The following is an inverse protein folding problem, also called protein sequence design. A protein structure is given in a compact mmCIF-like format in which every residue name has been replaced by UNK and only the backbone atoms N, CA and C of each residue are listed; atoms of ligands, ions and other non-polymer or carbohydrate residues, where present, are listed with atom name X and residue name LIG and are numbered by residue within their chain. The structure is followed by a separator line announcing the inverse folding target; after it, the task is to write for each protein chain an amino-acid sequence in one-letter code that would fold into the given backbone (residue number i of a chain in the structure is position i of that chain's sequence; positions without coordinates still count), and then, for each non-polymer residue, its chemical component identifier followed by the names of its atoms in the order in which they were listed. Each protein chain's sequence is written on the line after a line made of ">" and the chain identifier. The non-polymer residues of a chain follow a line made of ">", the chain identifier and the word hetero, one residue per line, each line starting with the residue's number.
data_IF_628828574987
#
_entry.id   IF_628828574987
#
_cell.length_a   1.000
_cell.length_b   1.000
_cell.length_c   1.000
_cell.angle_alpha   90.00
_cell.angle_beta   90.00
_cell.angle_gamma   90.00
#
_symmetry.space_group_name_H-M   'P 1'
#
loop_
_entity.id
_entity.type
_entity.pdbx_description
1 polymer ?
#
# COMPACT_ATOMS: atom_id res chain seq x y z
N UNK A 1 -0.88 2.26 -37.15
CA UNK A 1 -1.47 1.23 -36.63
C UNK A 1 -2.73 1.22 -38.03
N UNK A 2 -3.05 -0.13 -38.01
CA UNK A 2 -4.34 -0.17 -39.05
C UNK A 2 -5.47 -0.44 -37.53
N UNK A 3 -6.83 -0.45 -37.83
CA UNK A 3 -8.06 -0.73 -37.39
C UNK A 3 -7.97 -2.44 -36.66
N UNK A 4 -6.94 -3.12 -37.27
CA UNK A 4 -6.90 -4.75 -36.97
C UNK A 4 -5.86 -5.30 -36.19
N UNK A 5 -5.06 -3.99 -36.08
CA UNK A 5 -4.02 -3.90 -34.96
C UNK A 5 -4.40 -3.78 -33.48
N UNK A 6 -5.85 -2.72 -33.13
CA UNK A 6 -6.36 -3.00 -31.59
C UNK A 6 -6.77 -3.65 -31.50
N UNK A 7 -7.14 -4.47 -30.47
CA UNK A 7 -8.20 -5.13 -29.35
C UNK A 7 -9.55 -4.23 -29.70
N UNK A 8 -10.33 -4.88 -30.18
CA UNK A 8 -12.06 -3.90 -30.01
C UNK A 8 -13.10 -4.64 -28.95
N UNK A 9 -13.89 -3.43 -29.20
CA UNK A 9 -15.06 -3.75 -27.66
C UNK A 9 -15.62 -5.39 -28.08
N UNK A 10 -16.05 -5.79 -29.60
CA UNK A 10 -16.40 -7.38 -29.88
C UNK A 10 -15.36 -8.24 -29.54
N UNK A 11 -14.13 -8.29 -29.68
CA UNK A 11 -12.96 -9.38 -28.90
C UNK A 11 -12.91 -8.73 -27.34
N UNK A 12 -13.33 -8.07 -26.80
CA UNK A 12 -13.57 -8.25 -25.19
C UNK A 12 -14.93 -8.61 -24.87
N UNK A 13 -15.89 -8.65 -25.38
CA UNK A 13 -17.37 -8.55 -25.37
C UNK A 13 -17.58 -10.43 -25.32
N UNK A 14 -16.66 -10.88 -26.34
CA UNK A 14 -16.48 -12.28 -26.81
C UNK A 14 -15.39 -12.71 -25.72
N UNK A 15 -14.48 -12.30 -25.17
CA UNK A 15 -13.44 -13.33 -24.24
C UNK A 15 -14.71 -13.35 -22.88
N UNK A 16 -14.94 -12.26 -22.48
CA UNK A 16 -16.03 -11.88 -21.82
C UNK A 16 -17.38 -13.32 -21.11
N UNK A 17 -18.08 -13.42 -22.45
CA UNK A 17 -18.69 -14.29 -22.49
C UNK A 17 -18.33 -15.69 -22.56
N UNK A 18 -17.35 -15.88 -23.64
CA UNK A 18 -16.57 -17.19 -23.63
C UNK A 18 -16.12 -17.56 -21.89
N UNK A 19 -15.51 -16.99 -21.46
CA UNK A 19 -14.91 -16.79 -19.69
C UNK A 19 -15.80 -16.41 -18.66
N UNK A 20 -17.15 -16.23 -18.45
CA UNK A 20 -17.98 -15.31 -17.56
C UNK A 20 -17.59 -16.00 -15.96
N UNK A 21 -17.16 -16.70 -15.71
CA UNK A 21 -16.30 -17.15 -14.22
C UNK A 21 -15.30 -16.95 -13.83
N UNK A 22 -14.29 -15.77 -14.82
CA UNK A 22 -13.30 -16.16 -14.57
C UNK A 22 -12.64 -14.45 -14.70
N UNK A 23 -13.64 -13.52 -15.52
CA UNK A 23 -13.61 -11.92 -15.65
C UNK A 23 -15.02 -11.24 -15.60
N UNK A 24 -14.65 -10.23 -14.30
CA UNK A 24 -16.03 -9.19 -13.99
C UNK A 24 -16.18 -8.29 -15.20
N UNK A 25 -15.27 -8.26 -16.31
CA UNK A 25 -15.04 -7.11 -16.72
C UNK A 25 -13.65 -6.31 -17.18
N UNK A 26 -13.68 -5.70 -17.75
CA UNK A 26 -12.16 -4.67 -17.80
C UNK A 26 -11.87 -3.03 -17.58
N UNK A 27 -11.05 -2.93 -17.11
CA UNK A 27 -10.78 -1.38 -16.96
C UNK A 27 -9.46 -0.70 -17.79
N UNK A 28 -9.64 -0.10 -18.66
CA UNK A 28 -9.22 1.17 -19.49
C UNK A 28 -9.40 2.11 -19.13
N UNK A 29 -8.23 3.07 -19.77
CA UNK A 29 -8.54 4.61 -19.90
C UNK A 29 -7.50 5.25 -21.34
N UNK A 30 -7.87 6.25 -21.91
CA UNK A 30 -7.34 6.56 -22.85
C UNK A 30 -7.15 8.12 -22.57
N UNK A 31 -6.08 9.13 -22.34
CA UNK A 31 -5.29 10.40 -21.98
C UNK A 31 -6.24 11.14 -23.26
N UNK A 32 -7.29 12.06 -23.40
CA UNK A 32 -7.95 12.93 -24.00
C UNK A 32 -7.02 14.09 -24.50
N UNK A 33 -6.49 14.46 -23.59
CA UNK A 33 -5.57 15.98 -23.37
C UNK A 33 -6.02 16.74 -21.92
N UNK A 34 -5.13 17.44 -22.20
CA UNK A 34 -4.85 19.00 -20.94
C UNK A 34 -6.10 19.86 -21.53
N UNK A 35 -6.30 20.36 -20.59
CA UNK A 35 -7.42 21.88 -21.41
C UNK A 35 -8.23 22.63 -19.82
N UNK A 36 -9.36 23.34 -20.12
CA UNK A 36 -9.71 24.06 -18.76
C UNK A 36 -10.90 23.62 -19.11
N UNK A 37 -11.99 24.07 -17.91
CA UNK A 37 -13.15 24.24 -18.14
C UNK A 37 -13.40 25.62 -17.22
N UNK A 38 -14.02 26.83 -18.38
CA UNK A 38 -14.37 28.31 -18.27
C UNK A 38 -15.49 28.81 -18.00
N UNK A 39 -15.84 29.49 -17.11
CA UNK A 39 -16.82 30.10 -17.24
C UNK A 39 -16.87 31.39 -17.63
N UNK A 40 -16.19 32.32 -16.98
CA UNK A 40 -15.43 33.33 -17.53
C UNK A 40 -13.71 33.71 -16.94
N UNK A 41 -13.17 34.91 -16.91
CA UNK A 41 -11.72 35.02 -17.32
C UNK A 41 -11.55 34.41 -15.88
N UNK A 42 -12.00 34.83 -14.96
CA UNK A 42 -11.50 34.76 -13.53
C UNK A 42 -12.00 33.04 -12.89
N UNK A 43 -13.10 32.88 -13.16
CA UNK A 43 -13.89 30.98 -12.69
C UNK A 43 -13.33 30.39 -13.99
N UNK A 44 -12.25 29.57 -13.43
CA UNK A 44 -11.42 28.12 -14.52
C UNK A 44 -11.22 27.42 -13.75
N UNK A 45 -11.07 25.97 -14.00
CA UNK A 45 -10.46 24.79 -13.61
C UNK A 45 -9.38 24.43 -14.60
N UNK A 46 -8.40 23.99 -14.32
CA UNK A 46 -7.74 23.05 -15.23
C UNK A 46 -7.86 21.83 -15.00
N UNK A 47 -7.81 21.33 -15.98
CA UNK A 47 -8.35 19.46 -16.13
C UNK A 47 -7.44 18.70 -16.89
N UNK A 48 -7.13 17.22 -16.66
CA UNK A 48 -6.73 16.55 -17.70
C UNK A 48 -7.82 15.36 -17.55
N UNK A 49 -7.98 15.36 -18.90
CA UNK A 49 -8.82 14.52 -18.98
C UNK A 49 -9.06 12.82 -19.68
N UNK A 50 -9.56 12.10 -19.37
CA UNK A 50 -9.32 10.86 -19.48
C UNK A 50 -10.85 10.12 -19.52
N UNK A 51 -10.42 9.48 -21.16
CA UNK A 51 -11.54 8.58 -21.56
C UNK A 51 -11.10 7.02 -20.38
N UNK A 52 -12.63 6.70 -19.76
CA UNK A 52 -12.33 5.52 -19.27
C UNK A 52 -13.57 4.46 -19.15
N UNK A 53 -13.12 2.98 -19.10
CA UNK A 53 -14.63 2.05 -18.83
C UNK A 53 -15.22 2.45 -17.24
N UNK A 54 -16.02 1.85 -17.57
CA UNK A 54 -17.28 2.18 -16.67
C UNK A 54 -16.70 1.32 -15.15
N UNK A 55 -15.79 -0.20 -15.33
CA UNK A 55 -15.76 -0.36 -14.65
C UNK A 55 -14.12 0.08 -13.75
N UNK A 56 -13.80 0.82 -14.91
CA UNK A 56 -12.11 1.92 -14.07
C UNK A 56 -12.29 2.64 -12.49
N UNK A 57 -13.16 3.10 -12.34
CA UNK A 57 -13.46 3.93 -10.88
C UNK A 57 -13.48 2.92 -9.97
N UNK A 58 -14.08 1.70 -9.89
CA UNK A 58 -13.94 0.71 -8.97
C UNK A 58 -12.44 -0.22 -9.08
N UNK A 59 -12.03 -0.23 -10.44
CA UNK A 59 -10.74 -0.48 -10.30
C UNK A 59 -9.71 0.15 -9.53
N UNK A 60 -9.91 1.41 -10.10
CA UNK A 60 -9.04 2.61 -9.41
C UNK A 60 -9.26 2.54 -7.89
N UNK A 61 -10.27 2.42 -7.48
CA UNK A 61 -10.68 2.61 -6.04
C UNK A 61 -10.92 3.92 -5.39
N UNK A 62 -11.59 4.79 -6.52
CA UNK A 62 -11.91 6.04 -6.47
C UNK A 62 -13.28 6.02 -5.76
N UNK A 63 -13.12 6.87 -4.57
CA UNK A 63 -14.62 6.96 -3.49
C UNK A 63 -15.64 8.06 -4.54
N UNK A 64 -16.76 7.44 -4.43
CA UNK A 64 -17.39 9.02 -5.36
C UNK A 64 -18.03 9.38 -3.66
N UNK A 65 -18.04 10.87 -4.15
CA UNK A 65 -18.57 11.62 -3.18
C UNK A 65 -19.80 12.10 -3.08
N UNK A 66 -20.78 12.04 -4.42
CA UNK A 66 -21.81 12.19 -4.94
C UNK A 66 -22.22 12.47 -6.44
N UNK A 67 -23.43 12.19 -6.41
CA UNK A 67 -24.03 11.52 -8.15
C UNK A 67 -23.37 9.73 -8.43
N UNK A 68 -23.36 9.98 -9.34
CA UNK A 68 -23.18 8.39 -9.67
C UNK A 68 -21.16 8.07 -10.63
N UNK A 69 -21.78 6.78 -10.84
CA UNK A 69 -20.40 6.54 -11.98
C UNK A 69 -20.73 6.47 -13.29
N UNK A 70 -19.62 6.67 -13.76
CA UNK A 70 -20.31 6.18 -15.69
C UNK A 70 -20.17 4.84 -15.68
N UNK A 71 -21.59 4.66 -16.29
CA UNK A 71 -22.06 3.13 -16.82
C UNK A 71 -22.10 2.81 -17.88
N UNK A 72 -21.84 1.30 -18.29
CA UNK A 72 -21.66 0.88 -19.64
C UNK A 72 -22.94 1.34 -20.62
N UNK A 73 -23.57 1.99 -20.53
CA UNK A 73 -24.97 2.50 -21.51
C UNK A 73 -24.07 3.74 -21.86
N UNK A 74 -23.62 4.61 -20.81
CA UNK A 74 -23.10 6.09 -21.56
C UNK A 74 -21.68 5.48 -22.21
N UNK A 75 -21.08 4.61 -22.25
CA UNK A 75 -20.01 4.40 -22.97
C UNK A 75 -20.57 3.41 -24.58
N UNK A 76 -21.71 2.64 -24.41
CA UNK A 76 -21.79 2.07 -25.20
C UNK A 76 -22.74 3.84 -26.45
N UNK A 77 -23.49 4.20 -25.18
CA UNK A 77 -24.27 5.37 -26.49
C UNK A 77 -23.25 6.85 -26.82
N UNK A 78 -21.99 6.94 -26.08
CA UNK A 78 -20.94 7.81 -26.74
C UNK A 78 -21.68 9.47 -25.51
N UNK A 79 -21.79 8.65 -24.89
CA UNK A 79 -22.74 9.81 -24.10
C UNK A 79 -21.59 11.24 -23.48
N UNK A 80 -22.12 12.09 -24.10
CA UNK A 80 -21.42 13.53 -22.82
C UNK A 80 -21.46 13.91 -21.63
N UNK A 81 -20.85 13.25 -20.90
CA UNK A 81 -21.20 12.82 -19.30
C UNK A 81 -20.02 12.86 -19.06
N UNK A 82 -19.47 13.30 -17.57
CA UNK A 82 -18.22 13.46 -16.92
C UNK A 82 -18.67 13.28 -15.43
N UNK A 83 -17.10 12.97 -14.68
CA UNK A 83 -17.19 12.84 -13.16
C UNK A 83 -15.97 13.15 -12.79
N UNK A 84 -16.07 14.29 -12.11
CA UNK A 84 -14.72 15.54 -11.76
C UNK A 84 -14.43 15.07 -9.92
N UNK A 85 -13.30 15.47 -10.13
CA UNK A 85 -12.77 16.06 -8.59
C UNK A 85 -13.58 16.66 -7.76
N UNK A 86 -13.70 16.75 -6.25
CA UNK A 86 -14.57 17.27 -5.17
C UNK A 86 -13.37 18.65 -5.13
N UNK A 87 -12.10 18.78 -5.47
CA UNK A 87 -11.05 19.68 -5.47
C UNK A 87 -11.81 21.02 -6.65
N UNK A 88 -12.45 20.05 -7.41
CA UNK A 88 -12.38 20.67 -8.85
C UNK A 88 -13.65 21.10 -8.76
N UNK A 89 -14.66 20.63 -8.36
CA UNK A 89 -16.34 20.30 -8.49
C UNK A 89 -16.40 21.75 -7.44
N UNK A 90 -15.37 21.92 -6.08
CA UNK A 90 -15.25 23.13 -4.89
C UNK A 90 -15.29 24.29 -5.77
N UNK A 91 -14.09 24.34 -5.93
CA UNK A 91 -13.36 25.87 -6.51
C UNK A 91 -13.89 26.54 -7.84
N UNK A 92 -14.69 25.19 -8.65
CA UNK A 92 -15.49 25.61 -10.07
C UNK A 92 -16.98 26.30 -9.23
N UNK A 93 -17.38 25.70 -8.34
CA UNK A 93 -19.14 25.84 -8.63
C UNK A 93 -19.22 26.40 -6.45
N UNK A 94 -18.32 26.83 -6.50
CA UNK A 94 -18.57 26.73 -4.57
C UNK A 94 -19.31 25.87 -3.68
N UNK A 95 -20.55 26.43 -3.37
CA UNK A 95 -21.18 25.41 -2.56
C UNK A 95 -22.50 25.08 -3.36
N UNK A 96 -22.59 25.43 -4.60
CA UNK A 96 -24.12 24.95 -5.01
C UNK A 96 -23.53 23.61 -5.66
N UNK A 97 -24.36 22.92 -5.89
CA UNK A 97 -24.81 21.47 -6.32
C UNK A 97 -24.17 20.87 -8.03
N UNK A 98 -23.07 20.80 -8.40
CA UNK A 98 -23.03 20.63 -9.84
C UNK A 98 -23.23 19.09 -10.33
N UNK A 99 -23.79 18.04 -9.96
CA UNK A 99 -24.73 17.32 -10.46
C UNK A 99 -25.64 18.12 -11.10
N UNK A 100 -25.59 16.97 -12.80
CA UNK A 100 -26.66 17.48 -13.47
C UNK A 100 -26.06 19.36 -14.66
N UNK A 101 -25.62 19.43 -13.88
CA UNK A 101 -24.76 21.17 -14.59
C UNK A 101 -23.61 20.93 -15.75
N UNK A 102 -24.32 21.66 -17.06
CA UNK A 102 -23.58 21.25 -18.19
C UNK A 102 -22.02 22.26 -17.81
N UNK A 103 -20.81 21.65 -18.51
CA UNK A 103 -19.55 22.40 -18.62
C UNK A 103 -19.06 22.22 -19.77
N UNK A 104 -18.16 23.49 -20.47
CA UNK A 104 -17.18 23.70 -21.44
C UNK A 104 -15.91 23.60 -21.11
N UNK A 105 -15.76 22.47 -21.57
CA UNK A 105 -13.66 21.81 -21.91
C UNK A 105 -13.27 22.23 -23.28
N UNK A 106 -12.75 22.99 -22.80
CA UNK A 106 -11.25 24.06 -24.01
C UNK A 106 -10.17 22.94 -23.91
N UNK A 107 -10.43 22.22 -25.02
CA UNK A 107 -9.29 21.11 -25.42
C UNK A 107 -8.21 22.25 -25.82
N UNK A 108 -6.90 21.35 -25.40
CA UNK A 108 -5.49 22.00 -26.09
C UNK A 108 -5.26 22.10 -27.48
N UNK A 109 -6.13 21.35 -28.15
CA UNK A 109 -6.29 21.31 -29.73
C UNK A 109 -7.66 22.42 -30.12
N UNK A 110 -7.87 23.26 -29.24
CA UNK A 110 -8.73 24.43 -29.93
C UNK A 110 -10.31 24.03 -29.55
N UNK A 111 -10.64 22.87 -29.61
CA UNK A 111 -11.76 22.72 -29.28
C UNK A 111 -12.09 22.82 -28.31
N UNK A 112 -14.00 23.22 -28.11
CA UNK A 112 -14.91 22.92 -27.38
C UNK A 112 -15.80 21.73 -27.11
N UNK A 113 -15.74 21.13 -26.19
CA UNK A 113 -16.53 20.32 -26.04
C UNK A 113 -17.30 20.49 -24.47
N UNK A 114 -18.67 20.00 -24.88
CA UNK A 114 -19.73 20.26 -24.13
C UNK A 114 -19.78 18.74 -22.76
N UNK A 115 -19.90 18.84 -21.34
CA UNK A 115 -20.24 17.53 -20.76
C UNK A 115 -21.38 18.06 -19.71
N UNK A 116 -22.35 16.44 -19.40
CA UNK A 116 -22.81 17.24 -18.16
C UNK A 116 -21.86 16.55 -16.81
N UNK A 117 -21.82 17.10 -15.45
CA UNK A 117 -21.64 16.25 -14.97
C UNK A 117 -22.60 15.39 -13.80
N UNK A 118 -22.49 14.10 -14.17
CA UNK A 118 -22.71 13.30 -13.24
C UNK A 118 -22.70 12.91 -12.15
N UNK A 119 -21.04 12.68 -11.88
CA UNK A 119 -20.81 11.97 -10.31
C UNK A 119 -19.67 13.30 -10.01
N UNK A 120 -19.07 12.75 -8.61
CA UNK A 120 -18.54 13.80 -8.09
C UNK A 120 -17.75 12.10 -7.36
N UNK A 121 -15.73 12.39 -7.68
CA UNK A 121 -15.04 11.63 -6.85
C UNK A 121 -14.24 12.52 -5.61
N UNK A 122 -13.62 11.65 -4.81
CA UNK A 122 -12.80 12.18 -3.67
C UNK A 122 -11.87 11.99 -4.27
N UNK A 123 -10.78 13.26 -4.46
CA UNK A 123 -9.32 13.22 -4.76
C UNK A 123 -8.72 12.36 -4.00
N UNK A 124 -8.11 11.57 -4.36
CA UNK A 124 -6.50 10.48 -3.67
C UNK A 124 -5.27 11.30 -4.29
N UNK A 125 -4.78 12.05 -3.45
CA UNK A 125 -3.01 11.70 -3.58
C UNK A 125 -2.40 11.12 -3.60
N UNK A 126 -2.63 9.47 -2.85
CA UNK A 126 -2.24 8.55 -3.10
C UNK A 126 -2.18 7.85 -4.82
N UNK A 127 -2.92 8.62 -5.52
CA UNK A 127 -3.31 7.96 -6.85
C UNK A 127 -2.95 8.78 -7.86
N UNK A 128 -3.29 10.57 -7.24
CA UNK A 128 -3.29 11.42 -8.70
C UNK A 128 -1.95 12.39 -8.09
N UNK A 129 -0.82 11.59 -7.18
CA UNK A 129 0.31 12.21 -6.71
C UNK A 129 0.04 12.85 -5.44
N UNK A 130 0.44 13.80 -5.05
CA UNK A 130 0.29 15.15 -3.77
C UNK A 130 0.33 16.17 -4.80
N UNK A 131 -0.88 17.07 -3.74
CA UNK A 131 -1.14 18.15 -4.44
C UNK A 131 -0.21 19.10 -4.43
N UNK A 132 0.71 19.56 -5.72
CA UNK A 132 1.45 20.54 -5.59
C UNK A 132 1.19 21.99 -4.87
N UNK A 133 1.86 21.81 -4.03
CA UNK A 133 1.06 23.26 -3.12
C UNK A 133 2.07 24.61 -3.62
N UNK A 134 3.05 24.35 -4.59
CA UNK A 134 3.95 25.73 -5.03
C UNK A 134 2.99 26.36 -6.04
N UNK A 135 2.00 25.52 -6.70
CA UNK A 135 0.68 26.00 -7.56
C UNK A 135 -0.33 26.56 -7.15
N UNK A 136 -0.89 27.75 -7.47
CA UNK A 136 -1.92 28.36 -7.05
C UNK A 136 -3.03 27.35 -7.16
N UNK A 137 -4.13 26.83 -6.12
CA UNK A 137 -5.44 26.00 -6.07
C UNK A 137 -5.93 25.75 -7.51
N UNK A 138 -6.50 27.21 -7.74
CA UNK A 138 -6.74 27.40 -9.32
C UNK A 138 -6.27 26.87 -10.34
N UNK A 139 -5.26 27.09 -10.31
CA UNK A 139 -3.94 26.63 -11.51
C UNK A 139 -3.89 25.65 -11.39
N UNK A 140 -3.91 24.24 -10.17
CA UNK A 140 -3.77 22.41 -10.62
C UNK A 140 -4.79 22.37 -10.95
N UNK A 141 -4.34 20.65 -11.91
CA UNK A 141 -4.60 20.02 -12.73
C UNK A 141 -5.82 18.84 -11.95
N UNK A 142 -6.69 18.52 -12.07
CA UNK A 142 -7.89 17.83 -11.67
C UNK A 142 -7.66 16.86 -12.93
N UNK A 143 -8.02 15.64 -12.46
CA UNK A 143 -8.32 14.44 -13.74
C UNK A 143 -9.93 14.80 -14.10
N UNK A 144 -10.73 14.82 -14.65
CA UNK A 144 -11.93 14.42 -15.35
C UNK A 144 -12.34 13.33 -16.01
N UNK A 145 -13.02 12.33 -15.91
CA UNK A 145 -13.32 11.07 -16.39
C UNK A 145 -14.17 11.32 -17.48
N UNK A 146 -14.74 10.84 -18.35
CA UNK A 146 -15.30 10.66 -19.34
C UNK A 146 -15.86 9.19 -19.72
N UNK A 147 -16.65 9.18 -20.84
CA UNK A 147 -16.63 7.29 -21.29
C UNK A 147 -15.68 7.59 -22.65
N UNK A 148 -15.05 6.21 -22.06
CA UNK A 148 -13.86 6.17 -23.02
C UNK A 148 -14.20 6.05 -25.05
N UNK A 149 -15.61 5.42 -25.24
CA UNK A 149 -16.36 5.36 -26.37
C UNK A 149 -16.60 6.66 -26.94
N UNK A 150 -16.50 8.00 -26.10
CA UNK A 150 -16.77 9.76 -26.59
C UNK A 150 -15.43 9.88 -26.36
N UNK A 151 -14.16 9.44 -25.61
CA UNK A 151 -12.96 9.81 -26.02
C UNK A 151 -13.02 9.47 -27.46
N UNK A 152 -12.62 8.27 -27.60
CA UNK A 152 -12.44 8.03 -29.04
C UNK A 152 -12.57 8.42 -30.05
N UNK A 153 -14.10 9.20 -30.48
CA UNK A 153 -15.11 9.53 -31.03
C UNK A 153 -14.11 11.08 -30.87
N UNK A 154 -13.71 12.29 -30.15
CA UNK A 154 -13.35 13.17 -29.87
C UNK A 154 -12.13 12.80 -30.51
N UNK A 155 -11.12 11.98 -29.97
CA UNK A 155 -9.94 11.78 -30.61
C UNK A 155 -9.86 11.69 -32.46
N UNK A 156 -11.00 11.55 -32.72
CA UNK A 156 -11.09 11.05 -34.72
C UNK A 156 -10.43 9.39 -34.75
N UNK A 157 -11.12 8.79 -33.46
CA UNK A 157 -10.51 7.41 -33.49
C UNK A 157 -11.89 6.35 -32.82
N UNK A 158 -12.97 6.62 -33.65
CA UNK A 158 -14.08 5.89 -33.31
C UNK A 158 -14.15 5.02 -34.06
N UNK A 159 -12.96 4.49 -34.96
CA UNK A 159 -13.20 2.75 -35.05
C UNK A 159 -11.36 1.88 -34.44
N UNK A 160 -11.31 2.73 -33.59
CA UNK A 160 -9.99 2.34 -32.96
C UNK A 160 -10.38 1.68 -31.88
N UNK A 161 -9.85 0.47 -31.59
CA UNK A 161 -9.85 -0.34 -30.27
C UNK A 161 -8.96 -0.30 -29.04
N UNK A 162 -8.50 -0.53 -28.18
CA UNK A 162 -7.96 -0.65 -26.98
C UNK A 162 -6.49 -1.10 -27.29
N UNK A 163 -5.44 0.01 -27.36
CA UNK A 163 -3.98 -0.57 -27.15
C UNK A 163 -3.28 -1.33 -25.79
N UNK A 164 -4.16 -1.08 -24.62
CA UNK A 164 -3.65 -1.39 -23.17
C UNK A 164 -4.89 -1.29 -22.19
N UNK A 165 -5.30 -2.62 -21.60
CA UNK A 165 -6.25 -2.55 -20.98
C UNK A 165 -6.32 -3.91 -20.06
N UNK A 166 -6.63 -3.27 -18.29
CA UNK A 166 -6.72 -4.56 -17.62
C UNK A 166 -8.08 -4.93 -17.67
N UNK A 167 -7.47 -6.48 -17.54
CA UNK A 167 -8.87 -7.52 -17.25
C UNK A 167 -8.91 -7.71 -15.64
N UNK A 168 -10.02 -7.68 -14.80
CA UNK A 168 -10.88 -7.67 -13.92
C UNK A 168 -10.91 -9.13 -13.18
N UNK A 169 -9.70 -9.69 -12.80
CA UNK A 169 -10.43 -11.08 -12.48
C UNK A 169 -11.04 -11.47 -11.30
N UNK A 170 -12.03 -12.38 -11.22
CA UNK A 170 -12.82 -12.59 -10.64
C UNK A 170 -12.04 -13.60 -9.04
N UNK A 171 -12.75 -12.90 -8.23
CA UNK A 171 -12.03 -13.12 -6.60
C UNK A 171 -11.72 -14.24 -6.41
N UNK A 172 -12.68 -15.74 -6.95
CA UNK A 172 -12.38 -16.96 -6.57
C UNK A 172 -11.88 -17.65 -7.92
N UNK A 173 -11.47 -16.73 -9.30
CA UNK A 173 -10.88 -17.46 -10.53
C UNK A 173 -9.09 -17.81 -9.79
N UNK A 174 -8.37 -18.92 -10.73
CA UNK A 174 -7.25 -18.98 -10.83
C UNK A 174 -6.86 -17.94 -11.79
N UNK A 175 -5.79 -17.24 -11.09
CA UNK A 175 -5.10 -15.86 -11.75
C UNK A 175 -4.04 -16.61 -12.92
N UNK A 176 -3.49 -17.91 -12.89
CA UNK A 176 -2.84 -18.31 -13.51
C UNK A 176 -3.43 -19.15 -14.94
N UNK A 177 -4.71 -19.60 -14.53
CA UNK A 177 -5.27 -20.25 -15.72
C UNK A 177 -5.78 -19.32 -16.16
N UNK A 178 -6.30 -17.96 -15.84
CA UNK A 178 -6.84 -17.03 -16.23
C UNK A 178 -6.01 -16.23 -17.42
N UNK A 179 -4.95 -16.10 -17.05
CA UNK A 179 -3.75 -15.36 -17.62
C UNK A 179 -3.55 -16.35 -18.90
N UNK A 180 -3.55 -18.03 -19.09
CA UNK A 180 -3.37 -18.72 -19.82
C UNK A 180 -4.93 -19.07 -20.48
N UNK A 181 -6.07 -18.32 -20.58
CA UNK A 181 -6.74 -18.55 -21.42
C UNK A 181 -6.92 -17.10 -22.45
N UNK A 182 -6.77 -16.03 -21.48
CA UNK A 182 -6.59 -14.63 -22.21
C UNK A 182 -5.67 -15.29 -23.55
N UNK A 183 -4.42 -15.49 -23.30
CA UNK A 183 -3.25 -15.22 -23.80
C UNK A 183 -4.01 -16.45 -25.21
N UNK A 184 -4.27 -17.64 -25.00
CA UNK A 184 -4.57 -18.33 -25.92
C UNK A 184 -5.74 -17.73 -26.89
N UNK A 185 -7.05 -16.95 -25.93
CA UNK A 185 -7.70 -16.74 -26.78
C UNK A 185 -7.43 -15.29 -27.71
N UNK A 186 -6.61 -14.66 -27.50
CA UNK A 186 -5.69 -13.51 -28.23
C UNK A 186 -4.47 -14.11 -29.05
N UNK A 187 -3.94 -14.99 -29.20
CA UNK A 187 -2.66 -15.74 -29.60
C UNK A 187 -3.84 -16.21 -30.88
N UNK A 188 -5.00 -16.93 -30.25
CA UNK A 188 -5.53 -17.05 -31.96
C UNK A 188 -6.46 -15.80 -32.64
N UNK A 189 -7.31 -14.84 -31.89
CA UNK A 189 -7.71 -13.66 -32.93
C UNK A 189 -6.35 -13.08 -33.87
N UNK A 190 -5.25 -13.01 -33.16
CA UNK A 190 -4.46 -12.45 -33.97
C UNK A 190 -3.18 -13.27 -34.51
N UNK A 191 -3.48 -15.06 -34.80
CA UNK A 191 -3.05 -15.69 -35.25
C UNK A 191 -2.05 -15.40 -37.17
N UNK A 192 -3.00 -14.91 -37.48
CA UNK A 192 -3.17 -13.90 -39.05
C UNK A 192 -2.36 -12.22 -39.04
N UNK A 193 -1.98 -11.95 -37.94
CA UNK A 193 -1.52 -10.39 -37.85
C UNK A 193 -0.12 -10.66 -38.10
N UNK A 194 0.51 -10.33 -38.83
CA UNK A 194 2.20 -10.81 -38.67
C UNK A 194 2.98 -9.21 -38.02
N UNK A 195 2.19 -8.67 -37.82
CA UNK A 195 3.20 -7.19 -36.94
C UNK A 195 2.49 -7.08 -35.88
N UNK A 196 1.78 -7.27 -35.19
CA UNK A 196 1.07 -7.00 -33.63
C UNK A 196 0.74 -8.33 -33.49
N UNK A 197 0.78 -8.23 -32.16
CA UNK A 197 0.21 -9.44 -31.13
C UNK A 197 0.07 -9.06 -29.66
N UNK A 198 -0.97 -9.46 -28.92
CA UNK A 198 -1.51 -9.48 -27.72
C UNK A 198 -0.29 -9.89 -26.38
N UNK A 199 -0.06 -8.64 -25.65
CA UNK A 199 1.10 -9.60 -24.77
C UNK A 199 0.16 -9.20 -23.37
N UNK A 200 -0.64 -10.58 -22.59
CA UNK A 200 -0.63 -10.58 -21.50
C UNK A 200 0.98 -10.64 -20.20
N UNK A 201 0.29 -10.16 -19.28
CA UNK A 201 1.12 -9.19 -18.24
C UNK A 201 0.18 -10.27 -16.77
N UNK A 202 0.84 -10.29 -16.52
CA UNK A 202 0.40 -11.24 -15.24
C UNK A 202 1.39 -10.00 -13.87
N UNK A 203 0.04 -9.30 -13.11
CA UNK A 203 0.56 -8.29 -11.94
C UNK A 203 1.02 -9.07 -11.22
N UNK A 204 0.01 -10.19 -10.87
CA UNK A 204 -0.07 -10.64 -9.41
C UNK A 204 0.72 -11.89 -9.27
N UNK A 205 1.34 -12.34 -10.37
CA UNK A 205 2.76 -13.41 -10.49
C UNK A 205 3.81 -12.33 -9.70
N UNK A 206 4.32 -11.28 -10.50
CA UNK A 206 5.65 -10.16 -10.17
C UNK A 206 5.36 -9.89 -8.76
N UNK A 207 3.95 -9.69 -8.09
CA UNK A 207 3.96 -9.53 -6.37
C UNK A 207 4.19 -10.69 -5.84
N UNK A 208 3.73 -12.26 -6.61
CA UNK A 208 4.25 -13.30 -5.88
C UNK A 208 5.63 -13.60 -5.80
N UNK A 209 6.71 -12.74 -6.91
CA UNK A 209 7.97 -12.89 -7.01
C UNK A 209 8.36 -11.81 -5.87
N UNK A 210 8.16 -10.46 -5.63
CA UNK A 210 8.46 -9.33 -4.84
C UNK A 210 8.10 -9.99 -3.53
N UNK A 211 7.24 -10.50 -3.26
CA UNK A 211 6.82 -11.41 -1.69
C UNK A 211 7.49 -12.41 -1.05
N UNK A 212 8.60 -13.35 -2.56
CA UNK A 212 8.85 -14.56 -2.01
C UNK A 212 10.35 -13.97 -1.89
N UNK A 213 10.60 -12.73 -2.41
CA UNK A 213 12.05 -11.56 -2.13
C UNK A 213 12.18 -11.12 -0.96
N UNK A 214 11.08 -10.57 0.01
CA UNK A 214 10.89 -10.01 0.89
C UNK A 214 10.37 -11.08 2.30
N UNK A 215 10.12 -12.18 1.95
CA UNK A 215 10.08 -13.24 2.78
C UNK A 215 11.37 -14.36 3.08
N UNK A 216 12.32 -13.98 1.98
CA UNK A 216 13.85 -14.82 2.36
C UNK A 216 14.44 -13.82 2.96
N UNK A 217 14.43 -12.31 2.64
CA UNK A 217 14.83 -11.49 3.50
C UNK A 217 14.72 -11.78 4.78
N UNK A 218 13.16 -11.27 4.77
CA UNK A 218 13.03 -11.51 6.65
C UNK A 218 12.94 -12.87 7.34
N UNK A 219 13.15 -13.79 6.79
CA UNK A 219 14.01 -15.14 7.22
C UNK A 219 15.06 -15.18 7.47
N UNK A 220 16.13 -13.77 6.59
CA UNK A 220 17.62 -14.14 6.81
C UNK A 220 17.49 -13.31 8.17
N UNK A 221 17.27 -12.01 8.24
CA UNK A 221 17.15 -10.71 9.26
C UNK A 221 16.66 -11.40 10.56
N UNK A 222 15.47 -12.19 10.22
CA UNK A 222 15.07 -12.73 11.45
C UNK A 222 15.87 -13.76 12.38
N UNK A 223 16.29 -14.54 11.22
CA UNK A 223 17.84 -15.62 11.62
C UNK A 223 18.90 -14.79 13.00
N UNK A 224 19.35 -13.92 12.16
CA UNK A 224 20.45 -13.05 12.46
C UNK A 224 19.73 -12.31 14.39
N UNK A 225 18.64 -11.51 13.83
CA UNK A 225 17.82 -11.40 15.25
C UNK A 225 17.95 -12.46 16.39
N UNK A 226 17.52 -13.54 16.14
CA UNK A 226 17.17 -14.77 16.88
C UNK A 226 19.00 -15.15 17.44
N UNK A 227 19.67 -15.26 17.03
CA UNK A 227 20.94 -15.43 17.54
C UNK A 227 21.62 -14.13 18.04
N UNK A 228 21.69 -13.04 17.88
CA UNK A 228 21.10 -11.84 18.50
C UNK A 228 20.60 -11.96 20.14
N UNK A 229 20.02 -12.03 20.14
CA UNK A 229 18.75 -12.20 21.00
C UNK A 229 19.49 -13.87 22.28
N UNK A 230 19.61 -14.50 21.64
CA UNK A 230 20.77 -15.26 22.28
C UNK A 230 21.90 -15.12 22.88
N UNK A 231 22.76 -14.20 22.07
CA UNK A 231 23.80 -13.92 22.93
C UNK A 231 23.57 -12.48 24.04
N UNK A 232 22.47 -11.99 23.90
CA UNK A 232 22.15 -10.93 24.72
C UNK A 232 21.76 -11.51 25.92
N UNK A 233 21.04 -12.59 25.55
CA UNK A 233 20.41 -13.29 27.03
C UNK A 233 21.59 -14.00 27.91
N UNK A 234 22.33 -14.57 27.07
CA UNK A 234 23.76 -15.21 28.08
C UNK A 234 24.32 -14.40 28.47
N UNK A 235 24.66 -12.93 28.15
CA UNK A 235 24.76 -11.89 28.75
C UNK A 235 24.46 -11.15 30.14
N UNK A 236 22.69 -11.02 30.07
CA UNK A 236 21.89 -11.26 31.02
C UNK A 236 21.75 -12.50 32.35
N UNK A 237 22.23 -13.08 31.68
CA UNK A 237 22.54 -14.87 32.69
C UNK A 237 23.61 -14.49 33.50
N UNK A 238 24.94 -13.92 33.21
CA UNK A 238 26.32 -13.15 33.52
C UNK A 238 26.40 -12.48 33.82
N UNK A 239 25.23 -11.40 34.15
CA UNK A 239 25.25 -10.24 34.85
C UNK A 239 24.51 -10.81 36.36
N UNK A 240 23.14 -11.50 36.10
CA UNK A 240 22.35 -12.33 37.30
C UNK A 240 23.02 -13.25 37.82
N UNK A 241 24.11 -14.08 37.33
CA UNK A 241 24.98 -14.70 37.84
C UNK A 241 26.16 -13.81 38.89
N UNK A 242 26.65 -12.75 38.35
CA UNK A 242 27.38 -11.72 39.33
C UNK A 242 26.69 -11.22 40.39
N UNK A 243 25.87 -10.58 39.84
CA UNK A 243 24.67 -10.38 40.86
C UNK A 243 24.40 -11.00 42.35
N UNK A 244 23.83 -12.35 41.69
CA UNK A 244 24.17 -13.41 42.77
C UNK A 244 25.05 -13.80 43.90
N UNK A 245 26.19 -13.83 43.21
CA UNK A 245 27.35 -14.19 44.18
C UNK A 245 27.89 -12.58 45.20
N UNK A 246 27.31 -11.67 44.49
CA UNK A 246 27.88 -10.59 45.41
C UNK A 246 26.36 -10.62 46.45
N UNK A 247 25.48 -10.70 46.31
CA UNK A 247 24.76 -10.78 47.45
C UNK A 247 24.02 -11.97 48.51
N UNK A 248 25.03 -13.40 48.40
CA UNK A 248 24.64 -14.23 48.83
C UNK A 248 24.29 -14.38 50.24
N UNK A 249 25.37 -13.74 51.12
CA UNK A 249 25.36 -13.22 52.26
C UNK A 249 23.73 -13.12 52.52
N UNK A 250 23.09 -11.93 52.00
CA UNK A 250 21.78 -11.39 51.55
C UNK A 250 20.72 -12.39 51.53
N UNK A 251 20.83 -13.37 50.87
CA UNK A 251 19.90 -14.48 50.03
C UNK A 251 19.81 -15.44 51.41
N UNK A 252 21.47 -15.87 51.97
CA UNK A 252 21.32 -16.56 53.40
C UNK A 252 20.75 -16.07 54.31
N UNK A 253 20.78 -14.89 54.68
CA UNK A 253 19.97 -14.37 55.91
C UNK A 253 18.58 -14.47 55.30
N UNK A 254 17.90 -14.25 54.13
CA UNK A 254 16.80 -14.43 53.92
C UNK A 254 15.94 -16.11 53.88
N UNK A 255 17.05 -16.73 53.82
CA UNK A 255 16.50 -18.14 53.98
C UNK A 255 16.70 -18.61 55.22
N UNK A 256 17.64 -17.99 55.65
CA UNK A 256 17.60 -18.55 57.78
C UNK A 256 16.17 -17.90 57.88
N UNK A 257 15.97 -17.36 58.14
CA UNK A 257 14.35 -16.06 58.03
C UNK A 257 13.24 -16.79 57.54
N UNK A 258 13.50 -18.30 56.87
CA UNK A 258 12.17 -18.66 56.53
C UNK A 258 12.13 -18.27 54.66
N UNK A 259 12.60 -17.66 54.29
CA UNK A 259 12.32 -17.69 52.90
C UNK A 259 11.86 -18.83 52.04
N UNK A 260 11.11 -18.97 51.57
CA UNK A 260 10.57 -20.07 50.32
C UNK A 260 11.48 -19.88 49.12
N UNK A 261 12.38 -21.26 48.96
CA UNK A 261 12.99 -20.98 47.90
C UNK A 261 12.48 -20.35 46.63
N UNK A 262 10.71 -21.11 46.77
CA UNK A 262 10.16 -20.53 45.04
C UNK A 262 10.42 -18.93 45.33
N UNK A 263 10.54 -18.47 46.57
CA UNK A 263 10.38 -16.92 46.63
C UNK A 263 11.16 -16.18 46.27
N UNK A 264 12.74 -16.85 46.64
CA UNK A 264 13.98 -16.43 46.06
C UNK A 264 14.01 -16.61 45.09
N UNK A 265 13.47 -17.47 44.26
CA UNK A 265 13.49 -17.55 42.61
C UNK A 265 12.88 -16.79 41.58
N UNK A 266 11.61 -16.45 41.81
CA UNK A 266 11.03 -15.56 41.79
C UNK A 266 11.28 -14.03 41.67
N UNK A 267 11.86 -13.83 42.72
CA UNK A 267 12.41 -12.52 42.88
C UNK A 267 12.94 -12.23 41.80
N UNK A 268 14.52 -12.70 41.54
CA UNK A 268 15.25 -13.08 40.61
C UNK A 268 14.72 -13.31 38.96
N UNK A 269 13.91 -13.87 39.08
CA UNK A 269 13.27 -14.21 37.47
C UNK A 269 12.81 -12.56 37.47
N UNK A 270 11.63 -12.20 38.54
CA UNK A 270 11.16 -10.42 37.96
C UNK A 270 12.13 -9.71 37.83
N UNK A 271 13.47 -9.68 38.62
CA UNK A 271 14.56 -8.98 38.06
C UNK A 271 15.04 -9.08 36.98
N UNK A 272 15.17 -10.47 36.53
CA UNK A 272 15.46 -10.68 34.67
C UNK A 272 14.87 -9.90 34.03
N UNK A 273 13.48 -9.67 34.14
CA UNK A 273 12.38 -9.32 33.33
C UNK A 273 12.50 -8.15 33.27
N UNK A 274 12.23 -7.29 34.00
CA UNK A 274 12.53 -6.12 34.08
C UNK A 274 13.48 -5.12 33.54
N UNK A 275 14.79 -6.33 33.60
CA UNK A 275 15.94 -5.49 33.00
C UNK A 275 15.65 -5.65 31.52
N UNK A 276 15.13 -7.00 31.30
CA UNK A 276 14.26 -7.08 29.44
C UNK A 276 13.64 -6.17 29.18
N UNK A 277 12.57 -5.63 30.00
CA UNK A 277 11.61 -4.56 29.48
C UNK A 277 12.05 -3.38 29.05
N UNK A 278 12.91 -2.76 30.36
CA UNK A 278 13.58 -1.61 30.01
C UNK A 278 14.75 -1.43 29.20
N UNK A 279 15.14 -2.53 28.88
CA UNK A 279 16.26 -2.78 27.16
C UNK A 279 15.28 -2.81 26.12
N UNK A 280 14.38 -3.77 26.15
CA UNK A 280 13.32 -3.76 25.19
C UNK A 280 12.81 -2.13 24.66
N UNK A 281 12.08 -1.71 25.70
CA UNK A 281 11.90 -0.15 25.45
C UNK A 281 12.85 0.87 24.92
N UNK A 282 13.78 0.91 25.32
CA UNK A 282 14.84 1.41 25.03
C UNK A 282 15.28 1.37 23.47
N UNK A 283 15.62 0.12 22.60
CA UNK A 283 15.58 -0.68 21.77
C UNK A 283 14.67 -0.31 20.79
N UNK A 284 13.17 0.05 21.06
CA UNK A 284 12.30 0.59 20.32
C UNK A 284 12.11 1.68 20.00
N UNK A 285 12.38 2.37 20.70
CA UNK A 285 12.84 4.45 21.10
C UNK A 285 13.85 4.38 19.88
N UNK A 286 15.07 3.20 19.72
CA UNK A 286 16.19 3.76 19.18
C UNK A 286 15.18 3.45 17.28
N UNK A 287 14.90 1.88 17.50
CA UNK A 287 13.78 1.40 16.62
C UNK A 287 13.07 2.50 15.31
N UNK A 288 12.11 2.95 15.98
CA UNK A 288 11.48 4.12 16.01
C UNK A 288 12.40 5.49 15.17
N UNK A 289 12.81 5.76 16.33
CA UNK A 289 14.20 6.87 15.54
C UNK A 289 14.62 6.83 14.34
N UNK A 290 15.80 5.49 14.32
CA UNK A 290 15.63 4.79 12.78
C UNK A 290 15.00 4.58 11.81
N UNK A 291 14.01 4.53 12.27
CA UNK A 291 12.76 3.86 10.86
C UNK A 291 12.69 5.53 10.55
N UNK A 292 11.96 6.48 10.90
CA UNK A 292 11.89 7.76 11.41
C UNK A 292 13.30 8.51 10.24
N UNK A 293 14.63 8.35 10.41
CA UNK A 293 15.17 8.98 9.96
C UNK A 293 15.80 7.84 8.18
N UNK A 294 15.86 6.94 8.45
CA UNK A 294 16.09 6.09 6.82
C UNK A 294 14.62 6.63 6.42
N UNK A 295 13.61 6.58 6.53
CA UNK A 295 11.96 7.01 5.70
C UNK A 295 12.01 8.25 5.33
N UNK A 296 13.08 9.08 5.61
CA UNK A 296 13.31 10.50 5.18
C UNK A 296 14.49 10.35 4.53
N UNK A 297 15.66 9.91 5.07
CA UNK A 297 16.40 9.87 3.93
C UNK A 297 15.91 9.14 2.45
N UNK A 298 15.13 8.31 2.60
CA UNK A 298 14.77 7.56 1.26
C UNK A 298 13.60 8.60 0.78
N UNK A 299 12.28 9.20 1.33
CA UNK A 299 12.00 10.25 0.92
C UNK A 299 12.99 11.49 0.17
N UNK A 300 13.88 11.43 0.39
CA UNK A 300 15.20 13.22 0.30
C UNK A 300 15.97 12.15 -1.03
N UNK A 301 16.14 11.08 -1.41
CA UNK A 301 16.85 9.94 -2.20
C UNK A 301 15.76 9.97 -3.74
N UNK A 302 14.50 9.57 -3.43
CA UNK A 302 13.08 9.50 -4.24
C UNK A 302 13.31 11.16 -5.02
N UNK A 303 13.05 12.59 -4.19
CA UNK A 303 12.61 13.71 -4.38
C UNK A 303 13.82 13.98 -5.25
N UNK A 304 14.94 13.65 -5.47
CA UNK A 304 16.32 14.50 -6.12
C UNK A 304 16.53 13.29 -7.25
N UNK A 305 16.41 12.53 -7.20
CA UNK A 305 17.14 11.23 -8.31
C UNK A 305 15.84 11.07 -9.45
N UNK A 306 14.51 11.09 -8.52
CA UNK A 306 13.53 10.40 -9.52
C UNK A 306 12.26 11.43 -9.29
N UNK A 307 12.60 12.34 -9.33
CA UNK A 307 11.42 13.69 -9.02
C UNK A 307 10.54 13.18 -9.74
N UNK A 308 10.25 12.91 -10.90
CA UNK A 308 9.03 12.68 -12.16
C UNK A 308 8.55 11.41 -11.27
N UNK A 309 8.81 10.09 -10.20
CA UNK A 309 7.89 9.71 -9.46
C UNK A 309 7.75 10.40 -8.20
N UNK A 310 8.14 11.16 -7.69
CA UNK A 310 8.34 11.45 -6.28
C UNK A 310 6.62 11.90 -6.06
N UNK A 311 5.85 12.38 -6.41
CA UNK A 311 4.56 12.84 -6.31
C UNK A 311 3.61 11.35 -6.14
N UNK A 312 4.00 10.37 -6.17
CA UNK A 312 3.15 9.18 -6.00
C UNK A 312 4.13 7.78 -5.06
N UNK A 313 5.33 8.57 -4.59
CA UNK A 313 5.77 7.76 -3.60
C UNK A 313 5.19 8.65 -2.25
N UNK A 314 4.44 7.79 -1.01
CA UNK A 314 4.35 8.25 -0.14
C UNK A 314 4.83 7.15 1.05
N UNK A 315 5.91 7.93 1.43
CA UNK A 315 6.29 7.37 2.37
C UNK A 315 5.93 7.34 3.67
N UNK A 316 5.35 6.37 4.06
CA UNK A 316 5.02 6.89 5.79
C UNK A 316 5.13 5.43 6.59
N UNK A 317 6.58 5.93 7.45
CA UNK A 317 6.91 5.20 8.57
C UNK A 317 6.14 5.49 9.60
N UNK A 318 5.17 4.74 10.22
CA UNK A 318 4.70 3.99 11.24
C UNK A 318 4.84 2.91 11.84
N UNK A 319 5.46 2.95 13.25
CA UNK A 319 5.58 1.79 13.85
C UNK A 319 3.91 1.30 14.09
N UNK A 320 4.32 -0.17 14.01
CA UNK A 320 3.22 -1.23 13.94
C UNK A 320 2.56 -1.51 15.50
N UNK A 321 1.52 -0.96 16.56
CA UNK A 321 1.55 -1.50 17.92
C UNK A 321 1.57 -3.12 17.78
N UNK A 322 1.35 -3.69 17.28
CA UNK A 322 1.39 -5.25 17.30
C UNK A 322 2.53 -5.62 17.15
N UNK A 323 3.70 -4.82 16.62
CA UNK A 323 5.06 -4.95 16.59
C UNK A 323 5.66 -4.93 17.82
N UNK A 324 5.08 -3.79 18.04
CA UNK A 324 5.55 -3.10 19.86
C UNK A 324 5.69 -4.19 20.90
N UNK A 325 4.24 -4.37 20.87
CA UNK A 325 3.53 -5.33 21.87
C UNK A 325 4.35 -6.86 22.13
N UNK A 326 4.53 -7.49 20.39
CA UNK A 326 5.22 -8.82 20.57
C UNK A 326 6.79 -8.49 20.66
N UNK A 327 7.25 -7.73 20.05
CA UNK A 327 8.81 -7.22 20.91
C UNK A 327 8.95 -7.51 22.23
N UNK A 328 7.88 -6.58 22.98
CA UNK A 328 8.25 -6.48 24.62
C UNK A 328 7.83 -8.10 24.71
N UNK A 329 6.83 -9.02 24.53
CA UNK A 329 6.69 -9.95 24.60
C UNK A 329 7.75 -10.53 24.82
N UNK A 330 8.71 -11.07 23.42
CA UNK A 330 9.58 -11.48 22.94
C UNK A 330 10.86 -11.34 24.07
N UNK A 331 10.97 -10.16 24.48
CA UNK A 331 12.12 -9.42 25.43
C UNK A 331 11.79 -10.05 27.13
N UNK A 332 10.49 -10.02 27.33
CA UNK A 332 10.21 -10.72 28.32
C UNK A 332 10.47 -11.96 28.84
N UNK A 333 10.12 -12.72 27.63
CA UNK A 333 10.20 -14.19 27.64
C UNK A 333 12.04 -14.47 27.46
N UNK A 334 12.55 -13.73 26.82
CA UNK A 334 14.17 -13.93 27.38
C UNK A 334 14.48 -13.52 28.40
N UNK A 335 14.21 -12.51 29.21
CA UNK A 335 14.20 -12.18 30.26
C UNK A 335 13.99 -13.41 31.56
N UNK A 336 13.14 -14.48 31.36
CA UNK A 336 12.69 -15.58 31.82
C UNK A 336 13.78 -16.48 31.68
N UNK A 337 13.79 -16.66 30.36
CA UNK A 337 14.51 -18.01 30.19
C UNK A 337 15.57 -18.02 30.51
N UNK A 338 16.53 -16.66 30.26
CA UNK A 338 18.14 -16.79 30.63
C UNK A 338 17.90 -16.25 32.05
N UNK A 339 16.98 -15.56 32.80
CA UNK A 339 16.89 -15.74 34.36
C UNK A 339 16.79 -16.56 35.01
N UNK A 340 16.18 -17.72 34.51
CA UNK A 340 16.07 -18.85 35.48
C UNK A 340 16.84 -19.66 35.96
N UNK A 341 17.61 -19.86 35.04
CA UNK A 341 19.04 -20.22 35.39
C UNK A 341 19.37 -20.04 36.52
N UNK A 342 19.86 -18.62 36.54
CA UNK A 342 20.70 -18.44 37.31
C UNK A 342 19.70 -17.83 39.24
N UNK A 343 18.63 -17.81 38.99
CA UNK A 343 17.69 -17.45 39.96
C UNK A 343 17.22 -19.34 40.27
N UNK A 344 17.49 -20.11 39.77
CA UNK A 344 17.58 -21.47 40.48
C UNK A 344 18.65 -21.91 41.31
N UNK A 345 19.64 -21.25 40.66
CA UNK A 345 20.81 -21.82 41.39
C UNK A 345 21.16 -21.12 42.49
N UNK A 346 20.37 -19.65 42.66
CA UNK A 346 20.36 -18.86 43.90
C UNK A 346 19.29 -19.60 45.31
N UNK A 347 18.57 -19.86 44.89
CA UNK A 347 17.48 -20.75 45.41
C UNK A 347 17.50 -21.79 46.13
N UNK A 348 18.43 -22.31 45.29
CA UNK A 348 19.10 -24.28 45.71
C UNK A 348 20.75 -23.90 46.48
N UNK A 349 21.12 -22.87 47.21
CA UNK A 349 22.23 -22.41 47.71
C UNK A 349 21.92 -22.91 49.72
N UNK A 350 22.79 -23.82 50.04
CA UNK A 350 23.24 -23.82 51.17
C UNK A 350 22.99 -22.72 52.17
N UNK A 351 22.51 -22.91 53.65
CA UNK A 351 22.17 -21.47 54.23
C UNK A 351 23.23 -21.62 54.59
N UNK A 352 24.01 -22.19 55.27
CA UNK A 352 25.26 -22.68 55.73
C UNK A 352 26.51 -21.76 54.89
N UNK A 353 26.66 -22.44 53.70
CA UNK A 353 27.71 -22.16 53.03
C UNK A 353 27.75 -20.17 52.43
N UNK A 354 25.85 -19.96 52.17
CA UNK A 354 25.63 -18.70 51.85
C UNK A 354 26.05 -17.47 52.92
N UNK A 355 25.87 -17.92 54.03
CA UNK A 355 26.32 -16.55 55.51
C UNK A 355 27.80 -16.98 55.75
N UNK A 356 28.29 -18.19 55.46
CA UNK A 356 30.07 -18.21 55.54
C UNK A 356 30.86 -17.47 54.31
N UNK A 357 29.90 -17.17 53.27
CA UNK A 357 30.62 -16.77 52.37
C UNK A 357 30.80 -14.81 52.49
N UNK A 358 32.31 -14.97 52.69
CA UNK A 358 33.10 -13.81 52.71
C UNK A 358 33.41 -13.04 51.44
#
# INVERSE_FOLDING_TARGET
>A
MKSSDYVTQEMIDELLEKYPDEFDGIAASEFLGNGQIRQDKNTYANVSVQGTTSEYIDYMKLKMYAGRNLTKQDNKTKKNVCIVADTMAKQYFGDENPIGEQITYAGSDGNLYNFTIVGIYEYNAALFGKVDTSVPEKDRYTTMFIPIQTCFKLMGKDQSGYTNFNLMVNSLADIDQATTDVTNFFEEKYANNENFHVTTYNMASDMGMINTVINVITIAVSGIALISLIVGGVGVMNIMLVSITERTREIGVRMALGAKRSTIRMQFVIEAIVLCIFGGMIVILIGVFNGFVLGKAAEFVIQNMYSEYSSYIIMSVRPSLSAIVLSLFFSMLTGVFFGYYPANKAAKMEVIDALRYE
#
